data_IF_829655493554
#
_entry.id   IF_829655493554
#
_cell.length_a   1.000
_cell.length_b   1.000
_cell.length_c   1.000
_cell.angle_alpha   90.00
_cell.angle_beta   90.00
_cell.angle_gamma   90.00
#
_symmetry.space_group_name_H-M   'P 1'
#
loop_
_entity.id
_entity.type
_entity.pdbx_description
1 polymer ?
#
# COMPACT_ATOMS: atom_id res chain seq x y z
N UNK A 1 -6.25 27.44 -19.54
CA UNK A 1 -5.80 25.70 -20.21
C UNK A 1 -6.03 24.67 -20.43
N UNK A 2 -6.17 23.84 -20.86
CA UNK A 2 -6.50 22.73 -21.37
C UNK A 2 -5.85 21.51 -20.29
N UNK A 3 -6.54 21.00 -19.37
CA UNK A 3 -6.23 19.77 -18.56
C UNK A 3 -6.69 18.74 -19.08
N UNK A 4 -5.13 18.23 -19.86
CA UNK A 4 -5.12 17.17 -20.61
C UNK A 4 -3.77 15.87 -19.90
N UNK A 5 -3.92 15.07 -19.54
CA UNK A 5 -2.96 14.49 -19.41
C UNK A 5 -1.88 13.73 -20.60
N UNK A 6 -0.68 13.76 -20.40
CA UNK A 6 -0.15 12.70 -21.33
C UNK A 6 0.42 11.58 -21.00
N UNK A 7 -1.05 10.34 -21.12
CA UNK A 7 -0.86 8.91 -20.41
C UNK A 7 -1.02 9.11 -18.87
N UNK A 8 -0.75 7.77 -18.34
CA UNK A 8 -1.72 7.64 -16.82
C UNK A 8 -0.63 7.88 -16.18
N UNK A 9 1.27 7.85 -16.53
CA UNK A 9 1.47 8.18 -15.53
C UNK A 9 1.89 9.91 -14.81
N UNK A 10 1.16 10.66 -15.14
CA UNK A 10 1.24 12.01 -14.69
C UNK A 10 -0.08 12.02 -13.80
N UNK A 11 -0.53 10.64 -13.71
CA UNK A 11 -2.25 10.65 -13.22
C UNK A 11 -1.64 10.08 -11.31
N UNK A 12 -1.10 9.47 -11.30
CA UNK A 12 -0.41 8.69 -9.93
C UNK A 12 -0.78 10.01 -8.64
N UNK A 13 -1.16 9.60 -7.82
CA UNK A 13 -0.68 10.16 -6.69
C UNK A 13 -1.91 11.51 -6.64
N UNK A 14 -1.68 12.76 -5.98
CA UNK A 14 -2.58 13.69 -5.52
C UNK A 14 -4.07 12.80 -5.36
N UNK A 15 -4.19 12.28 -4.14
CA UNK A 15 -5.31 11.27 -4.01
C UNK A 15 -5.93 11.92 -3.05
N UNK A 16 -7.34 12.11 -3.36
CA UNK A 16 -7.93 13.05 -2.39
C UNK A 16 -7.90 12.24 -0.43
N UNK A 17 -8.17 13.61 0.22
CA UNK A 17 -8.48 13.24 1.63
C UNK A 17 -9.89 13.30 2.31
N UNK A 18 -10.80 12.48 2.24
CA UNK A 18 -12.24 12.61 3.01
C UNK A 18 -12.82 12.37 4.27
N UNK A 19 -13.32 13.51 4.96
CA UNK A 19 -13.32 13.31 6.29
C UNK A 19 -15.05 12.27 6.36
N UNK A 20 -14.85 11.33 7.38
CA UNK A 20 -15.88 10.50 7.62
C UNK A 20 -16.77 10.77 8.50
N UNK A 21 -17.30 12.07 8.08
CA UNK A 21 -18.31 12.62 8.96
C UNK A 21 -19.71 11.74 9.67
N UNK A 22 -20.51 10.80 9.00
CA UNK A 22 -21.51 9.83 9.24
C UNK A 22 -21.26 9.34 10.32
N UNK A 23 -19.25 8.24 10.03
CA UNK A 23 -19.09 7.51 11.25
C UNK A 23 -18.38 8.47 12.53
N UNK A 24 -18.15 9.48 12.43
CA UNK A 24 -17.81 10.06 13.69
C UNK A 24 -19.33 10.63 13.97
N UNK A 25 -20.10 10.99 13.73
CA UNK A 25 -21.47 11.44 13.99
C UNK A 25 -22.13 10.31 14.43
N UNK A 26 -22.17 8.77 14.39
CA UNK A 26 -22.71 7.12 14.49
C UNK A 26 -21.96 7.19 16.13
N UNK A 27 -20.49 7.18 15.86
CA UNK A 27 -19.72 7.27 16.77
C UNK A 27 -19.28 7.62 18.17
N UNK A 28 -20.10 9.05 17.74
CA UNK A 28 -19.60 10.68 18.90
C UNK A 28 -18.32 10.31 18.79
N UNK A 29 -17.66 10.44 17.75
CA UNK A 29 -16.03 10.98 18.12
C UNK A 29 -16.03 12.77 17.83
N UNK A 30 -14.93 12.95 18.57
CA UNK A 30 -14.46 14.16 18.82
C UNK A 30 -13.45 14.88 18.35
N UNK A 31 -12.54 13.45 17.76
CA UNK A 31 -11.93 14.22 16.89
C UNK A 31 -12.20 13.88 15.42
N UNK A 32 -11.52 14.72 14.30
CA UNK A 32 -11.96 14.25 13.02
C UNK A 32 -10.62 13.39 12.03
N UNK A 33 -11.57 12.52 11.60
CA UNK A 33 -11.14 11.14 11.07
C UNK A 33 -10.89 11.52 9.62
N UNK A 34 -9.78 11.69 8.82
CA UNK A 34 -9.62 11.91 7.02
C UNK A 34 -8.88 10.49 6.71
N UNK A 35 -9.74 9.93 5.67
CA UNK A 35 -9.21 8.90 4.89
C UNK A 35 -8.51 9.68 3.73
N UNK A 36 -7.44 8.99 3.43
CA UNK A 36 -6.87 9.32 1.96
C UNK A 36 -6.75 8.32 0.78
N UNK A 37 -7.93 8.57 0.22
CA UNK A 37 -8.09 6.87 -0.93
C UNK A 37 -7.11 6.98 -1.52
N UNK A 38 -6.32 5.99 -1.83
CA UNK A 38 -5.25 5.96 -3.19
C UNK A 38 -5.77 4.81 -4.39
N UNK A 39 -7.10 3.94 -3.71
CA UNK A 39 -7.44 3.69 -5.01
C UNK A 39 -7.86 4.56 -6.46
N UNK A 40 -7.64 6.04 -6.04
CA UNK A 40 -8.08 6.90 -7.14
C UNK A 40 -6.77 6.79 -8.08
N UNK A 41 -5.35 6.29 -7.61
CA UNK A 41 -4.23 6.06 -8.61
C UNK A 41 -4.45 5.31 -9.74
N UNK A 42 -4.37 5.65 -11.00
CA UNK A 42 -4.68 4.76 -12.12
C UNK A 42 -5.15 3.31 -12.10
N UNK A 43 -4.23 2.57 -11.58
CA UNK A 43 -3.85 0.92 -11.41
C UNK A 43 -4.87 0.63 -10.27
N UNK A 44 -5.65 1.25 -9.37
CA UNK A 44 -6.39 1.44 -7.90
C UNK A 44 -5.65 1.06 -6.85
N UNK A 45 -4.47 1.93 -7.00
CA UNK A 45 -4.15 1.70 -5.62
C UNK A 45 -2.77 2.61 -5.21
N UNK A 46 -1.82 2.24 -3.81
CA UNK A 46 -0.77 3.28 -3.18
C UNK A 46 0.28 2.55 -3.85
N UNK A 47 0.36 1.27 -4.41
CA UNK A 47 1.29 0.61 -5.16
C UNK A 47 1.43 1.18 -6.05
N UNK A 48 0.97 1.96 -7.06
CA UNK A 48 1.14 2.71 -8.20
C UNK A 48 2.16 4.07 -8.14
N UNK A 49 2.58 4.80 -7.02
CA UNK A 49 3.45 4.97 -6.45
C UNK A 49 4.94 4.57 -6.64
N UNK A 50 4.94 3.31 -5.66
CA UNK A 50 6.01 3.09 -5.84
C UNK A 50 6.67 2.11 -6.59
N UNK A 51 6.12 1.56 -7.80
CA UNK A 51 6.05 1.01 -9.35
C UNK A 51 7.02 2.20 -10.13
N UNK A 52 5.98 3.11 -10.08
CA UNK A 52 6.37 4.07 -10.59
C UNK A 52 8.20 5.14 -10.92
N UNK A 53 7.95 4.89 -9.02
CA UNK A 53 9.61 5.39 -8.40
C UNK A 53 10.36 4.51 -8.54
N UNK A 54 10.29 3.04 -7.94
CA UNK A 54 11.40 1.79 -8.79
C UNK A 54 11.76 1.92 -10.44
N UNK A 55 10.82 2.10 -11.13
CA UNK A 55 11.18 2.28 -12.55
C UNK A 55 11.84 3.16 -13.24
N UNK A 56 11.30 4.60 -12.44
CA UNK A 56 12.01 5.80 -13.20
C UNK A 56 13.63 5.74 -12.27
N UNK A 57 13.38 4.98 -11.25
CA UNK A 57 14.76 5.55 -10.20
C UNK A 57 15.79 4.42 -11.19
N UNK A 58 15.62 3.49 -11.36
CA UNK A 58 16.29 2.57 -12.02
C UNK A 58 16.60 2.71 -13.79
N UNK A 59 16.17 3.51 -14.12
CA UNK A 59 16.30 4.36 -15.50
C UNK A 59 17.41 5.09 -15.41
N UNK A 60 16.90 6.19 -14.25
CA UNK A 60 18.28 6.97 -13.88
C UNK A 60 19.35 6.69 -13.80
N UNK A 61 19.30 5.51 -13.03
CA UNK A 61 20.68 4.95 -13.02
C UNK A 61 21.31 3.96 -13.87
N UNK A 62 20.44 3.94 -14.96
CA UNK A 62 20.91 3.14 -16.07
C UNK A 62 21.09 1.16 -16.20
N UNK A 63 20.18 0.83 -14.58
CA UNK A 63 19.85 -0.37 -14.34
C UNK A 63 18.84 -1.08 -15.52
N UNK A 64 17.88 0.26 -15.90
CA UNK A 64 16.36 -0.10 -16.71
C UNK A 64 16.43 0.51 -17.89
N UNK A 65 17.03 0.00 -19.18
CA UNK A 65 16.98 0.09 -20.27
C UNK A 65 15.81 -0.27 -21.54
N UNK A 66 15.93 0.17 -22.68
CA UNK A 66 15.14 0.08 -23.80
C UNK A 66 15.54 -1.35 -23.97
N UNK A 67 14.82 -2.51 -24.19
CA UNK A 67 14.50 -3.95 -23.93
C UNK A 67 14.72 -4.96 -22.95
N UNK A 68 14.98 -3.76 -21.80
CA UNK A 68 15.43 -4.73 -20.18
C UNK A 68 13.91 -4.79 -19.79
N UNK A 69 14.20 -6.37 -19.09
CA UNK A 69 12.97 -6.77 -18.75
C UNK A 69 12.65 -6.97 -17.01
N UNK A 70 11.22 -6.61 -16.55
CA UNK A 70 11.20 -6.41 -15.40
C UNK A 70 10.97 -7.29 -14.57
N UNK A 71 10.95 -8.48 -13.62
CA UNK A 71 10.84 -9.15 -13.51
C UNK A 71 10.62 -9.35 -11.53
N UNK A 72 9.48 -9.34 -11.21
CA UNK A 72 9.19 -9.14 -9.62
C UNK A 72 8.66 -10.26 -9.07
N UNK A 73 8.96 -11.00 -8.10
CA UNK A 73 8.03 -11.98 -7.22
C UNK A 73 7.24 -10.98 -6.44
N UNK A 74 5.59 -10.97 -7.49
CA UNK A 74 4.60 -10.61 -6.70
C UNK A 74 3.35 -10.69 -7.11
N UNK A 75 1.92 -11.03 -6.30
CA UNK A 75 0.63 -11.04 -6.75
C UNK A 75 -0.11 -10.17 -6.52
N UNK A 76 0.14 -9.30 -5.66
CA UNK A 76 -0.82 -8.13 -5.08
C UNK A 76 -0.74 -6.71 -5.82
N UNK A 77 -0.97 -5.62 -5.17
CA UNK A 77 -1.04 -4.16 -5.97
C UNK A 77 0.13 -3.98 -6.15
N UNK A 78 1.72 -4.46 -5.92
CA UNK A 78 2.78 -4.08 -6.47
C UNK A 78 3.14 -4.92 -8.39
N UNK A 79 2.24 -5.70 -8.28
CA UNK A 79 2.61 -6.57 -9.47
C UNK A 79 1.60 -5.61 -10.49
N UNK A 80 0.41 -5.20 -10.14
CA UNK A 80 -0.61 -4.31 -10.70
C UNK A 80 -0.16 -3.28 -10.98
N UNK A 81 0.82 -2.76 -10.06
CA UNK A 81 1.29 -1.26 -10.27
C UNK A 81 2.61 -1.16 -11.41
N UNK A 82 3.38 -2.02 -10.76
CA UNK A 82 4.36 -2.40 -11.93
C UNK A 82 4.03 -2.40 -13.56
N UNK A 83 2.82 -3.81 -13.62
CA UNK A 83 2.15 -4.28 -15.00
C UNK A 83 2.19 -3.08 -15.70
N UNK A 84 1.33 -1.70 -14.84
CA UNK A 84 0.66 -0.77 -15.83
C UNK A 84 1.68 0.12 -16.33
N UNK A 85 3.15 0.80 -15.20
CA UNK A 85 3.94 1.23 -15.72
C UNK A 85 4.33 0.47 -16.43
N UNK A 86 5.02 -0.46 -16.58
CA UNK A 86 5.43 -1.32 -17.62
C UNK A 86 5.29 -1.19 -19.36
N UNK A 87 3.45 -1.38 -18.77
CA UNK A 87 2.79 -1.03 -20.31
C UNK A 87 2.48 0.25 -20.66
N UNK A 88 2.74 0.81 -19.52
CA UNK A 88 2.84 2.60 -20.07
C UNK A 88 4.23 3.36 -20.51
N UNK A 89 5.26 2.03 -20.07
CA UNK A 89 6.78 2.55 -20.42
C UNK A 89 7.21 1.77 -21.71
N UNK A 90 6.21 1.08 -22.40
CA UNK A 90 6.47 -0.14 -23.17
C UNK A 90 8.08 -1.48 -22.45
N UNK A 91 7.94 -1.61 -21.67
CA UNK A 91 8.47 -2.53 -20.86
C UNK A 91 7.92 -3.92 -20.99
N UNK A 92 8.97 -5.05 -21.04
CA UNK A 92 8.35 -6.37 -20.88
C UNK A 92 8.65 -6.43 -19.33
N UNK A 93 7.69 -7.03 -18.92
CA UNK A 93 7.37 -7.55 -17.47
C UNK A 93 6.95 -8.89 -17.43
N UNK A 94 7.93 -9.94 -16.55
CA UNK A 94 7.55 -11.22 -15.66
C UNK A 94 7.13 -11.23 -14.64
N UNK A 95 6.00 -11.29 -14.22
CA UNK A 95 5.63 -11.66 -12.77
C UNK A 95 5.37 -12.99 -11.64
N UNK A 96 6.40 -13.43 -11.21
CA UNK A 96 6.32 -14.82 -10.01
C UNK A 96 5.51 -15.18 -9.59
N UNK A 97 4.70 -15.67 -9.48
CA UNK A 97 4.05 -16.12 -7.80
C UNK A 97 3.47 -18.05 -8.14
N UNK A 98 3.16 -17.74 -6.93
CA UNK A 98 2.33 -19.12 -6.56
C UNK A 98 1.38 -19.61 -7.52
N UNK A 99 0.81 -21.20 -7.77
CA UNK A 99 0.38 -21.22 -8.52
C UNK A 99 -1.06 -21.35 -7.53
N UNK A 100 -0.79 -21.01 -6.41
CA UNK A 100 -2.41 -21.08 -5.48
C UNK A 100 -2.83 -20.00 -5.80
N UNK A 101 -2.61 -18.88 -6.50
CA UNK A 101 -2.68 -17.13 -6.53
C UNK A 101 -4.19 -17.21 -7.57
N UNK A 102 -4.70 -16.42 -6.67
CA UNK A 102 -6.52 -16.63 -7.88
C UNK A 102 -6.65 -16.17 -8.88
N UNK A 103 -7.32 -16.64 -9.62
CA UNK A 103 -7.76 -16.71 -11.30
C UNK A 103 -8.18 -14.78 -11.51
N UNK A 104 -8.13 -13.90 -10.79
CA UNK A 104 -8.93 -12.90 -11.19
C UNK A 104 -7.30 -12.17 -10.86
N UNK A 105 -6.78 -12.17 -9.90
CA UNK A 105 -5.35 -11.56 -9.78
C UNK A 105 -4.36 -11.81 -11.04
N UNK A 106 -4.39 -12.87 -11.30
CA UNK A 106 -3.79 -13.39 -12.45
C UNK A 106 -4.65 -12.98 -14.13
N UNK A 107 -5.63 -12.37 -14.03
CA UNK A 107 -6.17 -12.07 -15.10
C UNK A 107 -5.99 -10.27 -15.42
N UNK A 108 -6.18 -9.79 -13.79
CA UNK A 108 -5.94 -8.40 -14.16
C UNK A 108 -4.46 -8.37 -14.54
N UNK A 109 -3.56 -9.18 -14.06
CA UNK A 109 -2.17 -8.86 -14.31
C UNK A 109 -1.84 -8.94 -15.59
N UNK A 110 -2.55 -10.47 -16.44
CA UNK A 110 -2.76 -10.52 -18.03
C UNK A 110 -3.29 -9.45 -19.16
N UNK A 111 -3.97 -8.81 -17.85
CA UNK A 111 -4.62 -7.57 -19.26
C UNK A 111 -3.37 -6.19 -19.19
N UNK A 112 -2.93 -5.93 -18.65
CA UNK A 112 -1.69 -5.19 -18.74
C UNK A 112 -0.78 -5.79 -19.65
N UNK A 113 -0.68 -7.33 -19.98
CA UNK A 113 0.59 -7.66 -20.76
C UNK A 113 1.35 -8.06 -19.67
N UNK A 114 1.67 -8.40 -18.80
CA UNK A 114 2.06 -9.17 -17.66
C UNK A 114 2.52 -10.42 -18.05
N UNK A 115 3.62 -11.37 -18.45
CA UNK A 115 4.04 -12.45 -18.53
C UNK A 115 4.17 -13.20 -16.78
N UNK A 116 3.12 -14.28 -16.90
CA UNK A 116 3.33 -14.90 -15.32
C UNK A 116 3.94 -16.27 -15.57
N UNK A 117 4.62 -16.09 -14.12
CA UNK A 117 5.29 -17.41 -14.38
C UNK A 117 5.26 -17.84 -12.96
N UNK A 118 4.37 -19.18 -13.05
CA UNK A 118 3.39 -20.09 -11.69
C UNK A 118 4.81 -20.54 -11.07
N UNK A 119 4.77 -20.67 -9.75
CA UNK A 119 5.72 -21.70 -9.08
C UNK A 119 5.01 -22.68 -8.14
N UNK A 120 5.58 -23.63 -7.78
CA UNK A 120 5.02 -24.53 -7.00
C UNK A 120 4.19 -24.13 -5.91
N UNK A 121 2.80 -24.46 -5.34
CA UNK A 121 2.12 -23.62 -4.36
C UNK A 121 2.87 -24.49 -3.05
N UNK A 122 3.19 -25.23 -2.90
CA UNK A 122 4.08 -25.51 -1.88
C UNK A 122 5.07 -24.51 -1.39
N UNK A 123 5.75 -24.18 -2.20
CA UNK A 123 6.65 -22.91 -1.48
C UNK A 123 6.62 -21.69 -1.48
N UNK A 124 5.49 -21.52 -1.70
CA UNK A 124 5.00 -19.88 -1.68
C UNK A 124 6.02 -19.14 -2.24
N UNK A 125 5.97 -18.09 -1.41
CA UNK A 125 6.55 -16.70 -1.50
C UNK A 125 8.05 -17.27 -2.23
N UNK A 126 8.64 -17.63 -0.93
CA UNK A 126 9.95 -18.12 -1.28
C UNK A 126 10.17 -19.11 -2.69
N UNK A 127 9.53 -19.77 -3.15
CA UNK A 127 9.82 -20.52 -4.29
C UNK A 127 9.14 -19.58 -5.69
N UNK A 128 8.79 -18.07 -5.13
CA UNK A 128 8.77 -17.63 -6.21
C UNK A 128 9.73 -16.14 -6.58
N UNK A 129 10.27 -16.29 -5.55
CA UNK A 129 11.92 -15.30 -4.98
C UNK A 129 12.42 -16.12 -5.98
N UNK A 130 13.17 -17.18 -5.68
CA UNK A 130 14.09 -17.84 -5.99
C UNK A 130 13.69 -18.36 -7.84
N UNK A 131 12.55 -18.22 -8.67
CA UNK A 131 12.30 -18.06 -9.48
C UNK A 131 12.56 -16.54 -10.03
N UNK A 132 12.36 -15.96 -9.49
CA UNK A 132 12.34 -14.34 -10.07
C UNK A 132 13.86 -14.18 -10.70
N UNK A 133 14.48 -14.17 -8.85
CA UNK A 133 15.85 -14.21 -8.99
C UNK A 133 17.01 -15.35 -10.23
N UNK A 134 16.82 -16.50 -10.38
CA UNK A 134 16.92 -17.18 -11.26
C UNK A 134 16.97 -16.97 -12.78
N UNK A 135 15.25 -16.17 -13.21
CA UNK A 135 15.19 -15.76 -14.57
C UNK A 135 15.84 -14.39 -14.47
N UNK A 136 16.08 -13.20 -13.65
CA UNK A 136 16.57 -12.09 -13.74
C UNK A 136 18.45 -12.65 -14.17
N UNK A 137 18.91 -13.71 -13.43
CA UNK A 137 20.20 -14.28 -14.43
C UNK A 137 20.18 -14.89 -15.62
N UNK A 138 19.27 -15.26 -16.24
CA UNK A 138 19.08 -15.79 -17.19
C UNK A 138 18.71 -14.79 -18.73
N UNK A 139 17.76 -14.01 -18.25
CA UNK A 139 17.44 -13.43 -19.31
C UNK A 139 18.59 -11.82 -18.98
N UNK A 140 19.03 -11.81 -20.20
CA UNK A 140 20.26 -10.21 -20.56
C UNK A 140 18.86 -9.24 -20.15
N UNK A 141 19.50 -8.50 -19.54
CA UNK A 141 18.71 -6.72 -19.01
C UNK A 141 17.78 -7.31 -18.60
N UNK A 142 17.59 -8.69 -17.58
CA UNK A 142 17.11 -8.77 -16.81
C UNK A 142 16.93 -7.78 -15.46
N UNK A 143 15.78 -7.63 -14.63
CA UNK A 143 16.21 -6.43 -13.22
C UNK A 143 14.49 -6.54 -12.41
N UNK A 144 15.28 -6.84 -10.99
CA UNK A 144 14.21 -7.22 -10.03
C UNK A 144 13.74 -5.59 -9.15
N UNK A 145 12.81 -5.04 -9.07
CA UNK A 145 12.65 -3.63 -8.45
C UNK A 145 13.29 -3.34 -6.80
N UNK A 146 12.55 -4.91 -6.26
CA UNK A 146 12.63 -5.27 -4.87
C UNK A 146 12.27 -4.04 -3.72
N UNK A 147 10.84 -4.35 -4.03
CA UNK A 147 10.00 -3.53 -3.28
C UNK A 147 10.05 -3.10 -1.70
N UNK A 148 10.71 -4.40 -1.00
CA UNK A 148 11.15 -4.83 0.26
C UNK A 148 12.53 -3.62 0.63
N UNK A 149 13.31 -3.70 0.01
CA UNK A 149 14.83 -3.38 -0.22
C UNK A 149 15.62 -1.76 -1.04
N UNK A 150 14.44 -1.59 -1.64
CA UNK A 150 14.41 -0.81 -2.70
C UNK A 150 14.22 0.94 -2.09
N UNK A 151 15.26 2.19 -1.62
CA UNK A 151 15.21 2.51 -1.53
C UNK A 151 13.85 4.24 -1.86
N UNK A 152 13.90 3.75 -3.47
CA UNK A 152 12.85 4.70 -4.23
C UNK A 152 11.49 3.98 -3.46
N UNK A 153 10.90 3.63 -2.97
CA UNK A 153 9.97 2.99 -2.22
C UNK A 153 9.86 4.25 -1.51
N UNK A 154 10.33 4.21 -0.30
CA UNK A 154 10.23 5.31 1.31
C UNK A 154 10.17 6.56 0.34
N UNK A 155 11.24 6.46 -0.26
CA UNK A 155 11.49 8.28 -1.05
C UNK A 155 10.18 8.45 -1.63
N UNK A 156 9.81 8.24 -2.68
CA UNK A 156 8.04 8.73 -3.15
C UNK A 156 7.09 9.19 -1.95
N UNK A 157 6.95 8.35 -1.19
CA UNK A 157 6.30 8.72 -0.08
C UNK A 157 6.57 9.94 0.75
N UNK A 158 7.50 10.17 0.80
CA UNK A 158 8.64 11.47 1.81
C UNK A 158 8.14 12.70 0.60
N UNK A 159 8.29 12.50 -0.81
CA UNK A 159 7.92 13.30 -2.02
C UNK A 159 6.73 13.81 -2.21
N UNK A 160 5.59 12.49 -1.94
CA UNK A 160 4.43 13.33 -2.44
C UNK A 160 3.31 12.70 -1.85
N UNK A 161 3.15 11.58 -0.81
CA UNK A 161 1.77 10.96 0.23
C UNK A 161 2.16 12.12 0.97
N UNK A 162 3.74 12.41 1.90
CA UNK A 162 3.69 13.28 2.88
C UNK A 162 3.24 14.74 2.18
N UNK A 163 3.93 15.23 1.74
CA UNK A 163 3.51 16.63 1.00
C UNK A 163 1.82 16.99 0.77
N UNK A 164 1.33 15.75 0.01
CA UNK A 164 -0.18 15.70 -0.28
C UNK A 164 -1.16 15.61 1.28
N UNK A 165 -0.83 15.20 1.93
CA UNK A 165 -1.50 14.90 3.20
C UNK A 165 -1.11 16.26 4.41
N UNK A 166 0.07 16.97 4.05
CA UNK A 166 0.46 17.87 5.31
C UNK A 166 -0.44 18.98 4.36
N UNK A 167 -0.47 19.48 2.87
CA UNK A 167 -1.27 20.16 2.15
C UNK A 167 -2.82 20.31 2.55
N UNK A 168 -3.15 18.89 2.20
CA UNK A 168 -4.56 18.62 2.47
C UNK A 168 -4.99 19.22 3.72
N UNK A 169 -4.50 19.04 4.58
CA UNK A 169 -5.14 19.33 5.71
C UNK A 169 -4.62 20.99 6.45
N UNK A 170 -3.79 22.11 5.51
CA UNK A 170 -3.60 23.31 5.96
C UNK A 170 -2.03 22.64 7.07
N UNK A 171 -1.64 21.44 7.04
CA UNK A 171 -0.80 21.39 8.04
C UNK A 171 -1.38 20.95 9.85
N UNK A 172 -2.68 20.78 9.45
CA UNK A 172 -3.24 20.29 10.97
C UNK A 172 -3.26 19.08 11.20
N UNK A 173 -2.87 18.07 10.79
CA UNK A 173 -2.52 16.64 10.71
C UNK A 173 -1.55 16.24 12.09
N UNK A 174 -2.58 15.55 13.24
CA UNK A 174 -1.70 15.36 14.37
C UNK A 174 -0.98 14.03 14.21
N UNK A 175 -2.07 12.89 13.86
CA UNK A 175 -1.65 11.72 14.11
C UNK A 175 -1.62 11.16 12.17
N UNK A 176 -0.81 10.12 11.79
CA UNK A 176 -0.71 9.64 10.70
C UNK A 176 -1.00 7.85 10.96
N UNK A 177 -2.26 7.54 10.07
CA UNK A 177 -1.95 5.73 10.39
C UNK A 177 -2.01 5.13 9.01
N UNK A 178 -1.21 4.05 8.92
CA UNK A 178 -1.14 3.30 7.58
C UNK A 178 -0.74 2.02 8.53
N UNK A 179 -0.75 0.62 7.55
CA UNK A 179 -0.75 -0.25 7.42
C UNK A 179 0.80 -0.47 7.35
N UNK A 180 1.33 -1.19 7.13
CA UNK A 180 2.89 -1.99 7.13
C UNK A 180 2.88 -3.04 6.02
N UNK A 181 3.13 -2.99 4.81
CA UNK A 181 3.14 -4.29 4.18
C UNK A 181 5.03 -4.02 4.08
N UNK A 182 5.41 -3.02 3.26
CA UNK A 182 6.61 -2.59 2.97
C UNK A 182 7.18 -1.95 3.70
N UNK A 183 6.27 -1.24 4.53
CA UNK A 183 6.47 -0.04 5.11
C UNK A 183 7.17 1.42 4.90
N UNK A 184 7.31 1.09 3.22
CA UNK A 184 7.69 2.75 2.63
C UNK A 184 6.66 3.69 3.02
N UNK A 185 4.98 3.71 2.68
CA UNK A 185 4.24 4.14 3.15
C UNK A 185 4.45 5.37 4.49
N UNK A 186 4.42 4.17 5.46
CA UNK A 186 4.68 4.50 6.90
C UNK A 186 6.44 5.57 7.50
N UNK A 187 7.28 4.93 6.55
CA UNK A 187 8.44 5.57 6.58
C UNK A 187 8.32 7.18 5.80
N UNK A 188 7.95 6.86 4.42
CA UNK A 188 8.59 8.20 3.75
C UNK A 188 7.96 9.22 4.09
N UNK A 189 5.93 8.75 4.55
CA UNK A 189 4.87 9.56 4.85
C UNK A 189 5.44 10.98 6.48
N UNK A 190 5.45 9.28 7.23
CA UNK A 190 6.25 9.75 8.96
C UNK A 190 7.25 10.91 8.78
N UNK A 191 8.32 10.20 7.96
CA UNK A 191 9.62 11.31 7.82
C UNK A 191 8.88 12.71 7.65
N UNK A 192 8.44 12.59 6.17
CA UNK A 192 8.22 14.03 5.93
C UNK A 192 7.46 14.60 6.87
N UNK A 193 6.34 14.23 7.75
CA UNK A 193 5.13 14.76 8.47
C UNK A 193 5.75 15.36 9.70
N UNK A 194 6.49 14.64 10.17
CA UNK A 194 7.66 14.91 11.28
C UNK A 194 8.47 15.89 11.16
N UNK A 195 9.30 16.04 10.35
CA UNK A 195 10.20 17.43 9.00
C UNK A 195 9.07 18.46 9.44
N UNK A 196 7.89 18.81 9.12
CA UNK A 196 7.08 19.67 9.26
C UNK A 196 6.52 19.61 10.39
N UNK A 197 6.17 18.94 10.93
CA UNK A 197 5.48 19.25 12.57
C UNK A 197 6.04 18.28 13.61
N UNK A 198 7.13 18.42 14.45
CA UNK A 198 7.70 16.95 15.14
C UNK A 198 6.89 16.72 16.44
N UNK A 199 5.64 17.05 16.37
CA UNK A 199 4.64 16.49 17.14
C UNK A 199 3.53 15.69 16.59
N UNK A 200 3.70 15.03 15.24
CA UNK A 200 3.17 14.31 14.39
C UNK A 200 3.29 13.06 14.62
N UNK A 201 2.37 12.25 15.49
CA UNK A 201 2.60 10.71 15.72
C UNK A 201 1.92 10.00 14.37
N UNK A 202 3.16 9.14 14.41
CA UNK A 202 2.78 7.75 13.19
C UNK A 202 2.69 6.80 13.99
N UNK A 203 0.94 6.10 13.57
CA UNK A 203 0.62 4.40 13.53
C UNK A 203 0.63 3.55 12.99
N UNK A 204 1.94 2.59 13.43
CA UNK A 204 1.97 1.70 12.67
C UNK A 204 0.75 0.72 12.63
N UNK A 205 0.41 -0.04 11.58
CA UNK A 205 -0.88 -0.62 11.77
C UNK A 205 -0.38 -2.56 11.40
N UNK A 206 -0.28 -3.12 12.11
CA UNK A 206 -0.36 -4.65 12.04
C UNK A 206 -1.19 -5.50 12.32
N UNK A 207 -1.29 -6.96 11.51
CA UNK A 207 -2.39 -7.82 11.86
C UNK A 207 -1.97 -8.60 13.16
N UNK A 208 -3.15 -8.44 14.39
CA UNK A 208 -2.64 -9.26 15.83
C UNK A 208 -2.36 -10.95 15.78
N UNK A 209 -2.09 -11.42 14.66
CA UNK A 209 -2.39 -12.71 14.58
C UNK A 209 -0.64 -12.67 13.94
N UNK A 210 0.13 -11.93 13.70
CA UNK A 210 1.35 -11.73 12.99
C UNK A 210 1.99 -10.19 13.40
N UNK A 211 2.10 -10.37 14.59
CA UNK A 211 2.26 -9.26 15.27
C UNK A 211 4.61 -9.04 15.04
N UNK A 212 5.03 -8.63 13.76
CA UNK A 212 6.13 -8.88 13.87
C UNK A 212 6.53 -7.56 14.91
N UNK A 213 6.31 -6.44 14.43
CA UNK A 213 6.61 -5.37 14.77
C UNK A 213 7.13 -5.45 16.30
N UNK A 214 5.52 -5.49 17.03
CA UNK A 214 5.55 -5.31 18.09
C UNK A 214 6.07 -6.45 19.28
N UNK A 215 5.78 -7.24 18.71
CA UNK A 215 6.27 -8.63 19.41
C UNK A 215 7.95 -9.58 18.40
N UNK A 216 7.84 -9.43 17.55
CA UNK A 216 8.81 -10.33 16.93
C UNK A 216 8.20 -11.97 16.26
N UNK A 217 7.17 -11.55 16.11
CA UNK A 217 6.37 -12.74 15.71
C UNK A 217 5.36 -13.04 14.38
N UNK A 218 5.59 -13.55 13.83
CA UNK A 218 5.05 -14.03 12.49
C UNK A 218 4.08 -14.77 12.93
N UNK A 219 2.70 -14.51 11.41
CA UNK A 219 1.85 -15.74 12.17
C UNK A 219 1.11 -15.42 10.44
N UNK A 220 0.09 -16.45 11.19
CA UNK A 220 -0.98 -16.28 9.51
C UNK A 220 -2.15 -15.49 9.76
N UNK A 221 -2.80 -14.70 8.69
CA UNK A 221 -3.78 -13.45 9.04
C UNK A 221 -4.36 -13.70 7.56
N UNK A 222 -5.40 -13.11 7.77
CA UNK A 222 -6.24 -12.82 7.11
C UNK A 222 -6.45 -11.30 5.93
N UNK A 223 -5.40 -10.33 6.42
CA UNK A 223 -5.58 -9.03 6.20
C UNK A 223 -4.18 -8.68 5.05
N UNK A 224 -5.14 -8.92 3.79
CA UNK A 224 -4.01 -8.82 2.58
C UNK A 224 -3.54 -7.60 2.70
N UNK A 225 -2.50 -7.49 2.17
CA UNK A 225 -1.76 -6.46 1.89
C UNK A 225 -0.65 -5.41 2.45
N UNK A 226 -0.86 -6.24 4.05
CA UNK A 226 -0.25 -5.66 5.08
C UNK A 226 1.01 -6.94 6.01
N UNK A 227 1.63 -7.06 6.85
CA UNK A 227 1.94 -8.15 7.48
C UNK A 227 3.14 -8.98 6.85
N UNK A 228 3.88 -8.56 6.13
CA UNK A 228 5.22 -9.31 5.37
C UNK A 228 5.87 -10.93 6.36
N UNK A 229 5.67 -10.86 7.18
CA UNK A 229 6.33 -11.84 8.49
C UNK A 229 7.22 -11.49 8.71
N UNK A 230 7.81 -10.14 8.22
CA UNK A 230 9.33 -9.99 8.64
C UNK A 230 9.32 -8.54 8.82
N UNK A 231 10.41 -7.71 9.33
CA UNK A 231 10.75 -6.38 9.51
C UNK A 231 11.50 -5.48 7.99
N UNK A 232 10.38 -5.59 6.94
CA UNK A 232 11.54 -4.87 5.56
C UNK A 232 12.64 -3.81 6.09
N UNK A 233 13.43 -4.23 4.88
CA UNK A 233 14.52 -3.10 5.00
C UNK A 233 14.00 -1.71 4.73
N UNK A 234 13.50 -1.96 3.94
CA UNK A 234 12.84 0.68 4.16
C UNK A 234 11.98 0.44 5.28
N UNK A 235 11.75 -0.23 6.05
CA UNK A 235 10.77 0.32 7.33
C UNK A 235 11.87 1.19 7.89
N UNK A 236 11.64 2.73 8.39
CA UNK A 236 12.71 3.15 9.34
C UNK A 236 11.53 2.30 10.66
N UNK A 237 12.38 1.93 11.70
CA UNK A 237 11.21 1.53 12.96
C UNK A 237 11.33 2.86 13.88
N UNK A 238 12.22 3.90 13.72
CA UNK A 238 12.22 5.10 14.48
C UNK A 238 11.23 5.92 14.48
N UNK A 239 10.48 5.76 13.00
CA UNK A 239 9.59 6.95 12.37
C UNK A 239 8.19 6.76 13.44
N UNK A 240 7.87 5.83 13.14
CA UNK A 240 6.64 5.46 14.24
C UNK A 240 6.99 5.45 15.37
N UNK A 241 5.60 6.00 16.64
CA UNK A 241 5.69 6.33 17.86
C UNK A 241 4.92 5.44 18.45
N UNK A 242 3.98 4.58 17.57
CA UNK A 242 3.15 3.36 17.93
C UNK A 242 2.94 2.13 17.02
N UNK A 243 2.67 0.93 17.44
CA UNK A 243 2.34 0.06 17.08
C UNK A 243 0.83 -0.27 17.19
N UNK A 244 -0.21 -0.34 16.31
CA UNK A 244 -1.61 -0.53 16.46
C UNK A 244 -1.94 -2.24 15.67
N UNK A 245 -1.66 -3.37 16.84
CA UNK A 245 -2.27 -4.75 15.96
C UNK A 245 -4.11 -4.63 15.78
N UNK A 246 -4.41 -5.16 14.85
CA UNK A 246 -5.60 -5.37 14.27
C UNK A 246 -5.93 -6.64 13.62
N UNK A 247 -7.25 -6.90 14.17
CA UNK A 247 -7.33 -8.68 14.25
C UNK A 247 -8.01 -8.22 13.15
N UNK A 248 -8.61 -9.49 12.36
CA UNK A 248 -9.12 -9.77 10.68
C UNK A 248 -10.56 -9.43 10.87
N UNK A 249 -11.31 -9.77 11.88
CA UNK A 249 -12.44 -9.71 11.68
C UNK A 249 -13.51 -7.53 11.90
N UNK A 250 -11.84 -6.79 13.02
CA UNK A 250 -12.32 -6.06 12.72
C UNK A 250 -11.85 -4.81 11.65
N UNK A 251 -10.92 -5.60 10.94
CA UNK A 251 -10.19 -4.98 9.75
C UNK A 251 -11.63 -5.29 8.69
N UNK A 252 -12.45 -6.52 8.76
CA UNK A 252 -13.76 -6.34 7.73
C UNK A 252 -15.15 -5.42 8.51
N UNK A 253 -14.72 -5.76 9.79
CA UNK A 253 -15.86 -4.58 10.12
C UNK A 253 -16.39 -3.29 9.37
N UNK A 254 -14.79 -2.27 9.78
CA UNK A 254 -14.66 -1.36 9.25
C UNK A 254 -14.69 -1.42 7.90
N UNK A 255 -14.10 -1.82 7.37
CA UNK A 255 -14.38 -1.44 5.48
C UNK A 255 -15.74 -1.97 5.09
N UNK A 256 -16.73 -2.95 5.34
CA UNK A 256 -17.81 -2.71 6.00
C UNK A 256 -18.87 -1.61 6.55
N UNK A 257 -18.30 -1.06 7.06
CA UNK A 257 -18.73 -0.01 8.07
C UNK A 257 -18.67 1.07 7.07
N UNK A 258 -17.55 1.75 6.69
CA UNK A 258 -17.05 3.17 5.25
C UNK A 258 -18.10 2.77 4.38
N UNK A 259 -18.49 1.49 3.29
CA UNK A 259 -19.29 1.11 2.67
C UNK A 259 -20.46 1.80 2.74
N UNK A 260 -21.27 1.44 4.08
CA UNK A 260 -22.02 1.35 4.25
C UNK A 260 -22.61 2.87 4.62
N UNK A 261 -21.63 3.93 5.50
CA UNK A 261 -22.13 5.05 6.06
C UNK A 261 -21.64 6.09 5.06
N UNK A 262 -20.23 6.17 4.44
CA UNK A 262 -19.53 6.79 3.59
C UNK A 262 -19.65 6.41 1.63
N UNK A 263 -20.43 5.30 1.56
CA UNK A 263 -20.76 5.20 0.20
C UNK A 263 -19.12 4.96 -0.29
N UNK A 264 -18.34 4.52 0.50
CA UNK A 264 -16.67 3.88 0.21
C UNK A 264 -16.28 2.42 0.24
N UNK A 265 -16.56 2.04 -0.91
CA UNK A 265 -15.75 0.79 -0.83
C UNK A 265 -14.17 0.60 -0.63
N UNK A 266 -13.69 -0.35 0.38
CA UNK A 266 -12.32 -0.37 0.39
C UNK A 266 -12.01 -1.54 0.60
N UNK A 267 -10.46 -1.69 0.79
CA UNK A 267 -10.01 -3.33 0.47
C UNK A 267 -9.52 -3.96 2.11
N UNK A 268 -9.16 -5.14 2.40
CA UNK A 268 -9.26 -5.19 3.44
C UNK A 268 -8.02 -4.51 4.26
N UNK A 269 -6.85 -4.17 3.97
CA UNK A 269 -5.80 -3.31 4.64
C UNK A 269 -6.08 -2.15 5.22
N UNK A 270 -7.40 -1.42 4.35
CA UNK A 270 -7.72 -0.20 4.22
C UNK A 270 -8.76 -0.38 5.33
N UNK A 271 -9.60 -1.32 5.60
CA UNK A 271 -10.53 -1.26 7.08
C UNK A 271 -9.40 -1.99 8.13
N UNK A 272 -8.33 -2.53 8.34
CA UNK A 272 -7.72 -2.20 9.27
C UNK A 272 -7.22 -0.98 9.40
N UNK A 273 -6.23 -0.16 8.67
CA UNK A 273 -5.90 1.16 9.12
C UNK A 273 -7.02 1.88 9.63
N UNK A 274 -8.19 1.92 9.18
CA UNK A 274 -9.65 2.43 9.22
C UNK A 274 -9.90 2.61 10.94
N UNK A 275 -10.19 0.95 11.35
CA UNK A 275 -10.19 0.57 12.68
C UNK A 275 -9.30 1.16 13.44
N UNK A 276 -8.11 1.41 13.31
CA UNK A 276 -6.75 1.93 14.39
C UNK A 276 -7.28 3.59 14.23
N UNK A 277 -7.81 4.35 13.09
CA UNK A 277 -7.70 5.48 13.17
C UNK A 277 -9.72 5.84 14.46
N UNK A 278 -10.25 5.19 14.19
CA UNK A 278 -11.67 5.13 14.66
C UNK A 278 -11.49 4.50 16.47
N UNK A 279 -10.37 3.81 16.64
CA UNK A 279 -10.22 3.21 17.88
C UNK A 279 -9.45 4.28 18.77
N UNK A 280 -8.28 5.02 18.11
CA UNK A 280 -7.67 5.79 18.14
C UNK A 280 -8.53 7.54 18.13
N UNK A 281 -9.28 7.49 17.35
CA UNK A 281 -10.32 8.93 17.79
C UNK A 281 -10.90 8.64 18.79
N UNK A 282 -11.32 7.59 19.52
CA UNK A 282 -12.26 7.55 20.18
C UNK A 282 -11.23 7.89 22.36
N UNK A 283 -10.05 7.93 22.03
CA UNK A 283 -9.10 8.21 23.16
C UNK A 283 -9.45 9.59 23.30
N UNK A 284 -9.96 10.03 25.17
CA UNK A 284 -10.13 11.62 24.86
C UNK A 284 -8.97 12.16 24.94
N UNK A 285 -7.90 12.27 25.05
CA UNK A 285 -6.65 12.67 24.54
C UNK A 285 -6.55 13.30 22.80
N UNK A 286 -7.06 12.58 22.08
CA UNK A 286 -7.19 12.88 20.74
C UNK A 286 -8.84 13.66 20.20
N UNK A 287 -9.10 14.40 21.69
CA UNK A 287 -10.28 15.02 21.38
C UNK A 287 -9.74 16.16 20.61
N UNK A 288 -10.80 16.80 19.53
CA UNK A 288 -10.08 18.17 18.61
C UNK A 288 -8.73 17.82 17.81
N UNK A 289 -8.08 16.28 17.79
CA UNK A 289 -7.32 16.41 16.75
C UNK A 289 -7.69 15.14 15.39
N UNK A 290 -6.73 15.59 14.40
CA UNK A 290 -7.22 15.62 12.81
C UNK A 290 -6.28 14.13 12.34
N UNK A 291 -7.15 13.11 12.50
CA UNK A 291 -6.20 12.13 12.02
C UNK A 291 -6.76 11.35 10.55
N UNK A 292 -5.44 11.35 10.17
CA UNK A 292 -5.43 10.67 8.87
C UNK A 292 -5.03 9.25 8.70
N UNK A 293 -5.88 8.52 8.48
CA UNK A 293 -5.31 6.99 7.54
C UNK A 293 -5.42 7.16 5.97
N UNK A 294 -4.47 6.21 5.63
CA UNK A 294 -3.92 6.19 4.43
C UNK A 294 -5.02 4.70 4.13
N UNK A 295 -5.86 4.44 3.29
CA UNK A 295 -6.52 3.60 2.75
C UNK A 295 -5.82 3.26 1.22
N UNK A 296 -5.19 2.02 1.37
CA UNK A 296 -4.65 1.59 0.03
C UNK A 296 -4.78 1.01 -0.97
N UNK A 297 -5.85 0.79 -0.98
CA UNK A 297 -6.95 0.05 -2.31
C UNK A 297 -8.44 -0.25 -2.12
N UNK A 298 -9.37 -0.48 -3.59
CA UNK A 298 -10.40 -0.87 -3.58
C UNK A 298 -11.10 -2.45 -3.14
N UNK A 299 -12.33 -2.25 -2.64
CA UNK A 299 -12.73 -3.45 -2.25
C UNK A 299 -13.08 -4.31 -3.51
N UNK A 300 -13.04 -4.03 -5.15
CA UNK A 300 -13.24 -4.52 -6.10
C UNK A 300 -12.47 -5.68 -6.37
N UNK A 301 -11.24 -5.44 -5.56
CA UNK A 301 -10.13 -6.85 -5.49
C UNK A 301 -10.39 -8.02 -4.43
N UNK A 302 -11.28 -8.02 -3.82
CA UNK A 302 -11.86 -8.74 -2.71
C UNK A 302 -13.10 -9.57 -2.44
N UNK A 303 -14.04 -9.46 -3.42
CA UNK A 303 -15.15 -9.71 -3.61
C UNK A 303 -15.15 -11.33 -3.63
N UNK A 304 -14.17 -12.36 -3.69
CA UNK A 304 -14.35 -13.83 -3.27
C UNK A 304 -13.86 -13.94 -2.19
N UNK A 305 -13.70 -12.74 -0.90
CA UNK A 305 -12.98 -13.21 0.22
C UNK A 305 -14.00 -12.86 1.19
N UNK A 306 -13.98 -12.84 2.64
CA UNK A 306 -14.76 -12.96 3.65
C UNK A 306 -15.25 -11.08 3.93
N UNK A 307 -14.62 -10.91 3.51
CA UNK A 307 -14.87 -8.72 3.24
C UNK A 307 -16.40 -9.15 2.80
N UNK A 308 -17.02 -9.79 1.63
CA UNK A 308 -18.33 -9.81 1.11
C UNK A 308 -18.87 -10.69 0.95
N UNK A 309 -18.55 -12.12 1.23
CA UNK A 309 -18.89 -13.51 1.30
C UNK A 309 -19.69 -13.98 3.37
N UNK A 310 -19.22 -13.12 3.95
CA UNK A 310 -19.99 -13.10 5.30
C UNK A 310 -20.58 -12.08 5.64
#
# INVERSE_FOLDING_TARGET
MANIYKGTLGLIGNTPLVEVANIEKELGLEATVLVKLEYFNPAGSVKDRIAKAMIEDAEEKGLLKEGSVIIEPTYGNTGIGLAAIAAAKGYRIILTMPETMSVERRNILKAYGAELVLTEGAKGMKGAIAKAEELAAEIPGGFIPGQFVNPANPAIHKATTGPEVWKDTDGAVDIFIAGVGTGGTVTGTGEYLKEQKDSVRVIAVEPATSPVLSKGQAGAHKIQGIGAGFVPDVLNTAVYDEVFPVENEDAFAAAKLLAKKEGISVGISSGAALHAAIETAKLPENKGKVIVALLPDSGDRYYSTPLFTE
#
